data_IF_346906014836
#
_entry.id   IF_346906014836
#
_cell.length_a   1.000
_cell.length_b   1.000
_cell.length_c   1.000
_cell.angle_alpha   90.00
_cell.angle_beta   90.00
_cell.angle_gamma   90.00
#
_symmetry.space_group_name_H-M   'P 1'
#
loop_
_entity.id
_entity.type
_entity.pdbx_description
1 polymer ?
#
# COMPACT_ATOMS: atom_id res chain seq x y z
N UNK A 1 16.01 -39.05 18.98
CA UNK A 1 15.75 -37.90 19.55
C UNK A 1 14.95 -37.42 18.22
N UNK A 2 14.17 -36.91 18.42
CA UNK A 2 13.19 -35.86 17.24
C UNK A 2 13.77 -35.01 16.87
N UNK A 3 13.74 -34.25 15.91
CA UNK A 3 14.48 -32.99 15.91
C UNK A 3 13.19 -32.21 15.53
N UNK A 4 12.94 -31.04 16.61
CA UNK A 4 12.06 -30.13 16.79
C UNK A 4 12.28 -29.18 16.00
N UNK A 5 11.56 -29.56 14.41
CA UNK A 5 11.93 -28.26 13.26
C UNK A 5 10.50 -27.37 13.79
N UNK A 6 11.45 -26.31 14.57
CA UNK A 6 10.56 -25.28 14.77
C UNK A 6 10.15 -24.52 13.40
N UNK A 7 8.86 -24.97 12.71
CA UNK A 7 7.83 -24.27 11.87
C UNK A 7 7.45 -22.92 11.87
N UNK A 8 7.72 -21.97 12.81
CA UNK A 8 7.58 -20.53 13.40
C UNK A 8 8.89 -20.36 12.51
N UNK A 9 8.86 -19.07 11.74
CA UNK A 9 9.45 -18.30 11.23
C UNK A 9 9.70 -17.07 12.44
N UNK A 10 10.67 -16.77 13.19
CA UNK A 10 10.32 -15.64 14.09
C UNK A 10 9.36 -14.66 13.23
N UNK A 11 8.67 -13.92 13.85
CA UNK A 11 7.84 -12.75 13.23
C UNK A 11 9.04 -11.19 12.83
N UNK A 12 9.03 -11.40 11.67
CA UNK A 12 9.63 -10.25 11.20
C UNK A 12 9.61 -8.95 12.04
N UNK A 13 10.67 -8.62 12.93
CA UNK A 13 10.80 -7.80 13.50
C UNK A 13 9.76 -6.27 13.19
N UNK A 14 8.69 -6.18 13.03
CA UNK A 14 7.58 -5.52 12.46
C UNK A 14 8.29 -3.64 12.79
N UNK A 15 9.27 -3.39 12.94
CA UNK A 15 9.60 -2.11 13.61
C UNK A 15 10.19 -1.11 12.79
N UNK A 16 11.22 -1.60 12.04
CA UNK A 16 12.39 -0.31 11.56
C UNK A 16 12.23 -0.14 9.97
N UNK A 17 12.26 -1.11 9.05
CA UNK A 17 12.52 -1.34 7.50
C UNK A 17 10.96 -1.14 6.91
N UNK A 18 9.92 -1.46 7.57
CA UNK A 18 8.64 -1.48 6.62
C UNK A 18 7.58 -0.08 6.87
N UNK A 19 8.25 1.01 6.69
CA UNK A 19 7.35 2.66 6.44
C UNK A 19 7.47 2.89 5.23
N UNK A 20 9.04 3.15 4.94
CA UNK A 20 9.02 3.41 3.65
C UNK A 20 8.92 2.67 2.82
N UNK A 21 9.22 1.49 2.61
CA UNK A 21 8.97 0.54 1.75
C UNK A 21 7.68 -0.19 1.57
N UNK A 22 6.70 0.26 2.60
CA UNK A 22 5.18 0.00 2.64
C UNK A 22 4.58 1.02 1.98
N UNK A 23 5.13 2.22 2.00
CA UNK A 23 4.63 3.60 1.03
C UNK A 23 5.13 3.71 -0.49
N UNK A 24 6.18 3.10 -0.41
CA UNK A 24 6.51 2.87 -1.70
C UNK A 24 5.69 2.00 -3.13
N UNK A 25 5.53 1.09 -2.03
CA UNK A 25 4.47 -0.41 -2.55
C UNK A 25 2.86 0.90 -2.65
N UNK A 26 2.35 1.19 -1.68
CA UNK A 26 1.25 1.43 -1.81
C UNK A 26 1.11 2.88 -2.73
N UNK A 27 2.21 3.65 -3.34
CA UNK A 27 2.42 4.34 -4.30
C UNK A 27 2.53 4.18 -5.60
N UNK A 28 2.71 2.73 -5.57
CA UNK A 28 3.46 2.14 -7.07
C UNK A 28 1.56 1.84 -7.70
N UNK A 29 1.26 1.10 -6.36
CA UNK A 29 -0.23 -0.05 -6.42
C UNK A 29 -1.61 1.30 -6.93
N UNK A 30 -1.12 2.67 -6.64
CA UNK A 30 -1.76 3.60 -6.54
C UNK A 30 -2.18 4.14 -8.19
N UNK A 31 -0.56 4.26 -8.72
CA UNK A 31 -0.62 4.44 -10.19
C UNK A 31 -1.28 3.28 -10.72
N UNK A 32 -0.78 2.13 -10.68
CA UNK A 32 -1.21 1.09 -11.39
C UNK A 32 -3.14 0.68 -11.38
N UNK A 33 -3.22 0.99 -10.22
CA UNK A 33 -5.16 0.91 -10.21
C UNK A 33 -5.51 2.75 -10.79
N UNK A 34 -4.76 3.64 -10.62
CA UNK A 34 -5.73 4.84 -11.81
C UNK A 34 -5.40 4.03 -13.17
N UNK A 35 -4.40 3.87 -13.59
CA UNK A 35 -4.21 3.76 -15.28
C UNK A 35 -5.02 3.09 -15.83
N UNK A 36 -4.80 1.54 -14.96
CA UNK A 36 -6.08 0.83 -14.99
C UNK A 36 -7.66 1.04 -14.82
N UNK A 37 -8.45 1.75 -13.90
CA UNK A 37 -9.17 2.48 -14.28
C UNK A 37 -9.72 3.37 -15.11
N UNK A 38 -8.50 4.11 -15.45
CA UNK A 38 -8.82 5.07 -17.03
C UNK A 38 -9.03 4.04 -18.42
N UNK A 39 -8.01 3.09 -18.46
CA UNK A 39 -8.39 2.14 -19.67
C UNK A 39 -9.53 1.75 -19.19
N UNK A 40 -9.89 0.99 -17.94
CA UNK A 40 -11.24 0.73 -18.13
C UNK A 40 -12.29 1.11 -18.14
N UNK A 41 -12.57 2.76 -17.99
CA UNK A 41 -13.62 3.65 -18.32
C UNK A 41 -13.48 3.57 -20.60
N UNK A 42 -12.34 3.81 -21.17
CA UNK A 42 -12.32 4.10 -22.47
C UNK A 42 -12.63 2.35 -23.17
N UNK A 43 -12.56 1.33 -22.40
CA UNK A 43 -13.05 0.17 -23.01
C UNK A 43 -14.35 -0.31 -22.82
N UNK A 44 -14.73 0.03 -21.87
CA UNK A 44 -16.32 0.00 -21.84
C UNK A 44 -16.60 -1.07 -20.55
N UNK A 45 -15.70 -1.42 -19.65
CA UNK A 45 -15.11 -2.25 -18.56
C UNK A 45 -15.84 -1.59 -17.36
N UNK A 46 -16.74 -0.53 -17.22
CA UNK A 46 -17.00 -0.05 -16.32
C UNK A 46 -17.15 -1.17 -14.98
N UNK A 47 -17.43 -2.47 -14.72
CA UNK A 47 -17.23 -3.12 -13.73
C UNK A 47 -15.86 -3.41 -13.47
N UNK A 48 -15.41 -3.34 -13.57
CA UNK A 48 -13.42 -3.36 -13.54
C UNK A 48 -13.32 -1.92 -13.19
N UNK A 49 -13.24 -1.02 -13.77
CA UNK A 49 -13.21 0.26 -13.48
C UNK A 49 -13.47 1.10 -12.37
N UNK A 50 -14.62 0.71 -11.24
CA UNK A 50 -15.14 1.12 -10.32
C UNK A 50 -14.75 0.30 -9.24
N UNK A 51 -14.25 -0.55 -8.83
CA UNK A 51 -13.47 -1.13 -7.72
C UNK A 51 -12.02 -0.73 -8.01
N UNK A 52 -11.39 -0.64 -9.11
CA UNK A 52 -10.07 -0.54 -9.08
C UNK A 52 -9.62 0.97 -9.56
N UNK A 53 -11.21 2.39 -9.56
CA UNK A 53 -11.01 3.89 -9.27
C UNK A 53 -11.42 3.72 -7.48
N UNK A 54 -12.10 2.93 -6.93
CA UNK A 54 -12.36 2.91 -5.96
C UNK A 54 -10.77 2.59 -4.87
N UNK A 55 -10.39 1.79 -5.09
CA UNK A 55 -8.91 1.36 -4.41
C UNK A 55 -7.78 1.87 -4.81
N UNK A 56 -7.81 2.76 -5.89
CA UNK A 56 -6.92 4.06 -6.20
C UNK A 56 -7.18 5.11 -5.18
N UNK A 57 -8.44 5.52 -5.11
CA UNK A 57 -8.39 6.53 -4.15
C UNK A 57 -8.17 6.35 -2.58
N UNK A 58 -8.08 4.91 -2.50
CA UNK A 58 -8.05 4.81 -0.83
C UNK A 58 -6.41 4.63 -0.62
N UNK A 59 -5.62 4.02 -1.66
CA UNK A 59 -3.98 3.95 -1.59
C UNK A 59 -3.71 5.83 -1.86
N UNK A 60 -3.96 6.07 -2.55
CA UNK A 60 -3.70 7.97 -2.63
C UNK A 60 -4.23 8.20 -1.17
N UNK A 61 -5.30 8.03 -0.38
CA UNK A 61 -5.63 8.39 1.22
C UNK A 61 -4.26 7.89 1.92
N UNK A 62 -4.32 6.63 2.12
CA UNK A 62 -3.40 6.57 2.94
C UNK A 62 -1.59 6.70 2.70
N UNK A 63 -1.47 7.23 1.44
CA UNK A 63 -0.39 7.53 0.76
C UNK A 63 -0.26 9.17 1.74
N UNK A 64 -1.30 10.05 0.93
CA UNK A 64 -1.23 11.71 2.39
C UNK A 64 -1.26 11.48 3.61
N UNK A 65 -2.10 10.44 4.74
CA UNK A 65 -2.35 10.42 5.59
C UNK A 65 -0.66 10.20 6.55
N UNK A 66 0.09 9.42 5.77
CA UNK A 66 1.42 9.15 6.03
C UNK A 66 2.41 9.96 6.09
N UNK A 67 2.23 10.71 4.97
CA UNK A 67 3.28 12.21 4.52
C UNK A 67 2.35 12.94 5.65
N UNK A 68 1.28 13.23 6.04
CA UNK A 68 1.02 14.49 7.18
C UNK A 68 1.56 13.82 8.37
N UNK A 69 1.23 12.60 8.49
CA UNK A 69 2.09 12.14 9.93
C UNK A 69 3.58 12.65 9.86
N UNK A 70 3.97 12.08 8.87
CA UNK A 70 5.78 11.92 9.52
C UNK A 70 6.28 13.94 9.41
N UNK A 71 5.40 14.95 8.88
CA UNK A 71 5.36 16.26 8.56
C UNK A 71 5.08 17.15 9.97
N UNK A 72 4.08 16.49 9.93
CA UNK A 72 3.62 16.68 11.89
C UNK A 72 4.40 16.28 13.04
N UNK A 73 5.14 15.22 12.99
CA UNK A 73 6.25 14.48 13.98
C UNK A 73 7.57 15.32 13.28
N UNK A 74 7.96 15.89 12.59
CA UNK A 74 8.98 16.71 12.20
C UNK A 74 8.83 18.30 12.37
N UNK A 75 8.18 18.35 12.64
CA UNK A 75 7.36 20.31 12.91
C UNK A 75 7.40 19.96 13.97
N UNK A 76 6.78 19.18 14.84
CA UNK A 76 6.93 18.74 16.40
C UNK A 76 8.06 18.61 17.24
N UNK A 77 9.02 17.77 16.64
CA UNK A 77 10.44 18.12 16.77
C UNK A 77 11.27 18.91 16.55
#
# INVERSE_FOLDING_TARGET
MPYKINFFAPPVDTDYRLNWESLLIELSLAIICTTMAFYGWHTGMLLMAYPAGFVAVMCYGSVIYTLISFVRAKINS
#
